data_IF_358975047307
#
_entry.id   IF_358975047307
#
_cell.length_a   1.000
_cell.length_b   1.000
_cell.length_c   1.000
_cell.angle_alpha   90.00
_cell.angle_beta   90.00
_cell.angle_gamma   90.00
#
_symmetry.space_group_name_H-M   'P 1'
#
loop_
_entity.id
_entity.type
_entity.pdbx_description
1 polymer ?
#
# COMPACT_ATOMS: atom_id res chain seq x y z
N UNK A 1 21.27 -30.94 -10.57
CA UNK A 1 20.42 -31.29 -9.53
C UNK A 1 19.06 -31.13 -9.63
N UNK A 2 17.99 -32.07 -9.49
CA UNK A 2 16.75 -32.31 -9.72
C UNK A 2 16.59 -32.20 -7.96
N UNK A 3 15.85 -31.22 -7.29
CA UNK A 3 15.54 -30.96 -6.34
C UNK A 3 14.51 -32.43 -5.76
N UNK A 4 15.34 -32.78 -4.58
CA UNK A 4 14.13 -33.99 -3.98
C UNK A 4 13.23 -33.86 -3.43
N UNK A 5 12.36 -34.66 -3.20
CA UNK A 5 10.64 -34.81 -3.05
C UNK A 5 10.27 -34.20 -1.96
N UNK A 6 11.55 -33.35 -1.09
CA UNK A 6 10.56 -32.85 0.62
C UNK A 6 10.77 -30.93 0.41
N UNK A 7 11.63 -30.38 -0.93
CA UNK A 7 11.67 -29.03 -1.18
C UNK A 7 10.40 -28.66 -0.73
N UNK A 8 9.96 -27.66 0.47
CA UNK A 8 8.77 -26.98 -0.14
C UNK A 8 8.63 -25.92 -1.21
N UNK A 9 7.57 -26.09 -1.65
CA UNK A 9 7.49 -25.25 -2.50
C UNK A 9 6.89 -23.54 -2.26
N UNK A 10 7.71 -23.07 -3.10
CA UNK A 10 7.64 -20.81 -2.53
C UNK A 10 6.64 -20.85 -3.81
N UNK A 11 5.79 -19.51 -2.75
CA UNK A 11 4.81 -18.95 -3.65
C UNK A 11 5.14 -17.36 -3.27
N UNK A 12 5.39 -16.32 -4.01
CA UNK A 12 5.09 -15.33 -3.67
C UNK A 12 3.73 -14.34 -4.35
N UNK A 13 2.83 -13.49 -3.03
CA UNK A 13 1.92 -12.96 -3.54
C UNK A 13 2.35 -11.43 -3.00
N UNK A 14 1.46 -10.70 -4.09
CA UNK A 14 1.60 -9.19 -3.83
C UNK A 14 0.73 -8.78 -2.97
N UNK A 15 0.92 -7.69 -2.08
CA UNK A 15 0.36 -7.22 -1.14
C UNK A 15 -1.52 -6.65 -1.54
N UNK A 16 -0.99 -6.27 -2.86
CA UNK A 16 -2.22 -5.58 -3.39
C UNK A 16 -3.43 -6.52 -3.57
N UNK A 17 -2.60 -7.86 -4.33
CA UNK A 17 -3.32 -9.21 -4.77
C UNK A 17 -4.01 -9.70 -3.32
N UNK A 18 -3.41 -9.56 -2.32
CA UNK A 18 -3.96 -9.92 -0.95
C UNK A 18 -5.18 -9.13 -0.48
N UNK A 19 -5.06 -7.81 -0.91
CA UNK A 19 -5.95 -6.81 -0.58
C UNK A 19 -7.27 -7.29 -1.53
N UNK A 20 -6.78 -6.51 -2.67
CA UNK A 20 -8.08 -7.58 -3.73
C UNK A 20 -8.72 -9.08 -3.45
N UNK A 21 -8.28 -10.09 -2.62
CA UNK A 21 -9.07 -10.79 -2.56
C UNK A 21 -9.96 -10.78 -1.48
N UNK A 22 -9.18 -10.45 -0.68
CA UNK A 22 -9.89 -9.48 0.82
C UNK A 22 -11.08 -8.99 0.81
N UNK A 23 -11.07 -8.06 0.37
CA UNK A 23 -12.16 -7.32 -0.33
C UNK A 23 -12.61 -7.35 -1.41
N UNK A 24 -12.91 -8.28 -1.87
CA UNK A 24 -13.54 -8.53 -3.43
C UNK A 24 -15.01 -8.79 -2.79
N UNK A 25 -15.52 -7.60 -3.54
CA UNK A 25 -17.32 -7.53 -2.73
C UNK A 25 -17.82 -6.63 -4.02
N UNK A 26 -18.85 -7.32 -4.56
CA UNK A 26 -18.84 -6.42 -5.77
C UNK A 26 -19.83 -7.32 -7.04
N UNK A 27 -20.45 -6.93 -7.75
CA UNK A 27 -21.18 -7.17 -9.30
C UNK A 27 -20.04 -7.36 -10.50
N UNK A 28 -19.52 -8.24 -11.45
CA UNK A 28 -19.09 -8.20 -12.39
C UNK A 28 -19.02 -7.33 -13.13
N UNK A 29 -19.32 -5.68 -13.09
CA UNK A 29 -19.90 -4.48 -13.84
C UNK A 29 -18.97 -3.34 -13.94
N UNK A 30 -17.80 -3.48 -15.03
CA UNK A 30 -16.47 -3.18 -15.31
C UNK A 30 -17.49 -1.77 -15.90
N UNK A 31 -17.31 -0.45 -14.83
CA UNK A 31 -17.72 0.75 -15.24
C UNK A 31 -16.25 1.63 -16.25
N UNK A 32 -17.13 1.73 -17.29
CA UNK A 32 -16.51 2.71 -17.75
C UNK A 32 -15.62 3.93 -17.36
N UNK A 33 -15.16 4.16 -16.09
CA UNK A 33 -14.35 4.52 -15.53
C UNK A 33 -12.92 5.01 -16.45
N UNK A 34 -13.11 6.40 -16.43
CA UNK A 34 -11.67 6.74 -17.15
C UNK A 34 -10.50 6.37 -15.97
N UNK A 35 -9.52 5.80 -16.00
CA UNK A 35 -8.97 5.03 -14.76
C UNK A 35 -7.35 6.29 -15.21
N UNK A 36 -6.45 6.79 -14.40
CA UNK A 36 -5.54 7.61 -14.63
C UNK A 36 -4.17 6.71 -15.31
N UNK A 37 -3.66 6.89 -16.33
CA UNK A 37 -2.51 5.95 -17.19
C UNK A 37 -1.60 5.75 -16.36
N UNK A 38 -0.91 4.71 -16.20
CA UNK A 38 0.07 4.57 -15.45
C UNK A 38 1.27 5.62 -14.64
N UNK A 39 1.37 6.14 -16.34
CA UNK A 39 2.43 6.90 -16.44
C UNK A 39 1.98 7.73 -15.53
N UNK A 40 0.94 8.94 -15.44
CA UNK A 40 0.14 9.69 -14.95
C UNK A 40 0.12 9.39 -13.69
N UNK A 41 0.11 8.12 -13.12
CA UNK A 41 0.30 7.54 -11.94
C UNK A 41 1.46 7.93 -11.02
N UNK A 42 2.54 7.62 -11.93
CA UNK A 42 3.76 7.36 -11.62
C UNK A 42 4.22 9.21 -11.22
N UNK A 43 3.73 9.65 -12.24
CA UNK A 43 4.17 11.35 -12.16
C UNK A 43 3.30 12.03 -10.60
N UNK A 44 2.46 11.61 -11.01
CA UNK A 44 1.48 11.98 -9.79
C UNK A 44 1.90 11.62 -8.41
N UNK A 45 2.29 10.55 -7.68
CA UNK A 45 3.29 10.11 -7.08
C UNK A 45 4.11 10.36 -6.86
N UNK A 46 5.07 10.56 -7.25
CA UNK A 46 6.74 11.65 -7.77
C UNK A 46 5.96 13.20 -7.37
N UNK A 47 5.02 13.81 -7.78
CA UNK A 47 4.70 15.08 -7.54
C UNK A 47 4.19 15.23 -5.79
N UNK A 48 3.80 14.15 -5.32
CA UNK A 48 3.00 14.58 -3.92
C UNK A 48 4.16 14.20 -2.82
N UNK A 49 5.21 12.89 -2.93
CA UNK A 49 6.53 12.43 -2.30
C UNK A 49 7.87 13.72 -2.71
N UNK A 50 7.61 14.32 -3.53
CA UNK A 50 8.62 15.53 -3.49
C UNK A 50 8.06 17.09 -2.59
N UNK A 51 7.07 16.90 -2.31
CA UNK A 51 6.56 17.84 -1.07
C UNK A 51 5.91 17.39 0.14
N UNK A 52 6.74 15.89 0.28
CA UNK A 52 6.99 15.42 1.56
C UNK A 52 7.86 15.93 2.40
N UNK A 53 7.96 16.21 3.82
CA UNK A 53 8.71 16.49 4.97
C UNK A 53 9.94 15.66 4.62
N UNK A 54 11.24 16.36 5.21
CA UNK A 54 12.54 16.14 5.40
C UNK A 54 12.17 14.42 6.43
N UNK A 55 12.86 13.45 6.11
CA UNK A 55 12.42 12.21 6.27
C UNK A 55 11.53 11.17 5.86
N UNK A 56 10.53 11.67 5.45
CA UNK A 56 10.29 10.63 4.45
C UNK A 56 10.48 9.63 3.59
N UNK A 57 10.00 8.38 3.59
CA UNK A 57 10.71 7.56 2.72
C UNK A 57 10.00 6.99 1.71
N UNK A 58 10.30 7.42 0.62
CA UNK A 58 9.52 7.01 -1.31
C UNK A 58 9.67 5.77 -1.27
N UNK A 59 8.90 4.92 -1.65
CA UNK A 59 8.87 3.54 -2.28
C UNK A 59 9.52 2.39 -1.18
N UNK A 60 8.97 2.14 -0.03
CA UNK A 60 9.72 1.59 1.22
C UNK A 60 9.42 -0.05 0.37
N UNK A 61 10.07 -0.96 0.33
CA UNK A 61 9.99 -2.55 0.27
C UNK A 61 9.85 -2.70 1.47
N UNK A 62 8.36 -4.02 1.62
CA UNK A 62 8.53 -4.94 2.67
C UNK A 62 7.84 -5.95 2.31
N UNK A 63 8.37 -6.94 2.94
CA UNK A 63 7.79 -8.38 2.86
C UNK A 63 7.90 -9.42 4.06
N UNK A 64 6.82 -10.10 3.86
CA UNK A 64 7.05 -11.03 5.16
C UNK A 64 6.61 -12.78 5.01
N UNK A 65 7.65 -13.43 5.30
CA UNK A 65 7.51 -14.81 5.04
C UNK A 65 6.80 -15.73 6.10
N UNK A 66 6.22 -16.43 5.59
CA UNK A 66 5.05 -17.18 6.11
C UNK A 66 5.49 -18.64 5.44
N UNK A 67 5.50 -19.67 6.65
CA UNK A 67 5.62 -21.00 6.65
C UNK A 67 4.56 -21.77 6.77
N UNK A 68 4.15 -22.56 6.17
CA UNK A 68 3.39 -23.52 5.80
C UNK A 68 3.95 -25.26 5.81
N UNK A 69 2.92 -25.76 6.27
CA UNK A 69 3.53 -27.61 6.14
C UNK A 69 4.27 -27.82 4.81
N UNK A 70 3.82 -27.50 4.15
CA UNK A 70 4.12 -28.21 2.36
C UNK A 70 5.01 -26.83 1.84
N UNK A 71 4.69 -25.80 2.16
CA UNK A 71 4.88 -24.41 1.37
C UNK A 71 5.46 -23.40 1.85
N UNK A 72 6.25 -22.91 1.56
CA UNK A 72 6.59 -21.15 2.07
C UNK A 72 6.00 -20.01 1.28
N UNK A 73 5.32 -18.81 2.24
CA UNK A 73 4.92 -18.10 0.90
C UNK A 73 6.01 -16.94 1.23
N UNK A 74 6.03 -15.56 0.46
CA UNK A 74 6.18 -14.14 1.00
C UNK A 74 5.32 -13.40 0.65
N UNK A 75 4.71 -12.65 1.42
CA UNK A 75 3.63 -11.66 1.15
C UNK A 75 4.56 -10.63 0.94
N UNK A 76 4.73 -9.37 -0.47
CA UNK A 76 5.45 -8.58 -0.67
C UNK A 76 4.58 -7.29 -1.23
N UNK A 77 4.90 -6.24 -0.95
CA UNK A 77 5.08 -5.02 -1.61
C UNK A 77 5.58 -3.69 -1.43
N UNK A 78 5.29 -2.68 -1.79
CA UNK A 78 6.17 -1.42 -1.52
C UNK A 78 4.80 -0.34 -1.33
N UNK A 79 5.40 0.39 -0.46
CA UNK A 79 4.69 1.42 0.29
C UNK A 79 4.81 2.48 -0.44
N UNK A 80 3.88 3.63 0.07
CA UNK A 80 4.28 5.01 -1.36
C UNK A 80 5.27 5.91 -0.28
N UNK A 81 4.66 5.63 0.94
CA UNK A 81 5.25 6.62 1.91
C UNK A 81 5.81 6.01 3.28
N UNK A 82 6.77 6.16 3.49
CA UNK A 82 7.16 5.86 5.43
C UNK A 82 7.79 6.57 5.85
N UNK A 83 6.97 7.66 7.10
CA UNK A 83 7.80 8.63 8.11
C UNK A 83 7.62 7.91 9.12
N UNK A 84 9.04 7.68 9.79
CA UNK A 84 8.97 6.88 11.12
C UNK A 84 8.91 8.28 12.08
N UNK A 85 8.43 8.22 13.19
CA UNK A 85 8.56 8.85 14.40
C UNK A 85 9.99 8.71 15.09
N UNK A 86 10.84 9.79 14.87
CA UNK A 86 12.71 9.49 15.35
C UNK A 86 12.46 9.79 16.99
N UNK A 87 11.10 10.22 17.39
CA UNK A 87 11.18 10.18 19.48
C UNK A 87 11.87 11.45 19.51
N UNK A 88 12.05 12.79 18.23
CA UNK A 88 12.49 14.00 18.67
C UNK A 88 11.76 15.37 18.03
N UNK A 89 10.46 15.05 17.58
CA UNK A 89 9.67 15.59 16.84
C UNK A 89 8.95 16.53 18.20
N UNK A 90 9.43 17.93 18.15
CA UNK A 90 8.47 19.00 19.29
C UNK A 90 7.16 19.22 18.57
N UNK A 91 7.01 18.80 17.42
CA UNK A 91 5.74 19.13 16.82
C UNK A 91 5.09 17.49 16.32
N UNK A 92 3.94 16.96 16.28
CA UNK A 92 2.96 15.88 16.39
C UNK A 92 2.89 15.95 14.91
N UNK A 93 2.82 14.83 14.04
CA UNK A 93 2.14 13.39 14.92
C UNK A 93 3.38 12.72 15.79
N UNK A 94 3.55 12.58 16.70
CA UNK A 94 4.39 11.16 17.34
C UNK A 94 3.96 10.08 17.05
N UNK A 95 4.03 9.54 16.34
CA UNK A 95 3.45 8.42 15.70
C UNK A 95 3.84 8.87 14.16
N UNK A 96 4.50 7.13 13.77
CA UNK A 96 4.59 6.69 12.64
C UNK A 96 3.85 6.50 11.55
N UNK A 97 4.02 7.31 10.30
CA UNK A 97 2.97 7.60 9.21
C UNK A 97 3.50 6.33 8.19
N UNK A 98 2.26 5.46 8.10
CA UNK A 98 1.73 4.70 6.44
C UNK A 98 1.36 5.24 5.48
N UNK A 99 1.66 5.83 4.16
CA UNK A 99 1.14 6.23 3.46
C UNK A 99 1.06 5.31 1.84
N UNK A 100 -0.52 5.36 1.68
CA UNK A 100 -0.39 5.00 0.28
C UNK A 100 -0.97 6.12 -0.31
N UNK A 101 -0.33 6.05 -2.04
CA UNK A 101 -1.15 6.99 -3.03
C UNK A 101 -2.10 6.69 -3.97
N UNK A 102 -3.34 7.37 -4.26
CA UNK A 102 -3.65 7.28 -5.42
C UNK A 102 -3.94 7.87 -6.52
N UNK A 103 -4.00 8.13 -7.53
CA UNK A 103 -3.94 9.29 -8.35
C UNK A 103 -5.32 8.81 -9.37
N UNK A 104 -6.30 9.77 -9.20
CA UNK A 104 -7.24 9.66 -9.94
C UNK A 104 -8.23 10.57 -10.76
N UNK A 105 -9.32 10.94 -11.60
CA UNK A 105 -9.64 11.86 -11.92
C UNK A 105 -10.94 12.32 -11.62
N UNK A 106 -11.35 11.78 -10.06
CA UNK A 106 -12.67 11.84 -9.55
C UNK A 106 -12.25 11.85 -8.08
N UNK A 107 -12.95 13.42 -7.28
CA UNK A 107 -12.90 13.29 -5.80
C UNK A 107 -13.03 11.66 -4.53
N UNK A 108 -12.32 11.86 -3.63
CA UNK A 108 -12.78 11.14 -2.85
C UNK A 108 -14.15 10.15 -2.54
N UNK A 109 -15.26 11.62 -2.78
CA UNK A 109 -16.44 11.16 -2.22
C UNK A 109 -17.16 10.50 -3.62
N UNK A 110 -16.79 10.65 -4.98
CA UNK A 110 -17.19 10.06 -5.88
C UNK A 110 -16.72 8.50 -5.96
N UNK A 111 -15.52 8.53 -5.97
CA UNK A 111 -15.20 6.91 -5.42
C UNK A 111 -15.93 5.32 -5.06
N UNK A 112 -15.74 4.68 -6.14
CA UNK A 112 -16.43 3.65 -6.00
C UNK A 112 -16.54 3.18 -4.01
N UNK A 113 -18.04 2.69 -3.37
CA UNK A 113 -17.00 2.47 -1.88
C UNK A 113 -16.12 0.68 -1.74
N UNK A 114 -16.42 -0.11 -2.88
CA UNK A 114 -15.45 -0.86 -3.10
C UNK A 114 -14.24 -1.06 -3.37
N UNK A 115 -14.04 0.39 -4.19
CA UNK A 115 -12.96 0.90 -4.76
C UNK A 115 -11.91 1.23 -3.15
N UNK A 116 -12.79 2.22 -2.82
CA UNK A 116 -12.50 2.94 -1.07
C UNK A 116 -11.71 1.98 -0.60
N UNK A 117 -12.53 0.61 0.05
CA UNK A 117 -12.28 -0.14 0.54
C UNK A 117 -11.06 -1.47 0.18
N UNK A 118 -10.75 -1.36 -0.93
CA UNK A 118 -9.66 -1.76 -1.46
C UNK A 118 -8.43 -0.95 -1.13
N UNK A 119 -8.55 -0.22 -1.21
CA UNK A 119 -7.68 1.31 -1.37
C UNK A 119 -7.09 1.09 0.51
N UNK A 120 -7.97 0.86 1.13
CA UNK A 120 -7.78 0.93 2.71
C UNK A 120 -7.11 -0.12 3.20
N UNK A 121 -7.91 -1.08 2.81
CA UNK A 121 -7.44 -3.02 2.79
C UNK A 121 -5.66 -2.62 2.82
N UNK A 122 -5.56 -2.44 1.88
CA UNK A 122 -3.75 -2.04 0.92
C UNK A 122 -3.34 -1.76 2.51
N UNK A 123 -3.42 -0.54 2.17
CA UNK A 123 -2.60 0.31 3.21
C UNK A 123 -2.67 -0.52 4.55
N UNK A 124 -4.05 -0.68 5.36
CA UNK A 124 -3.90 -1.53 6.69
C UNK A 124 -3.03 -2.61 6.63
N UNK A 125 -2.83 -3.54 5.53
CA UNK A 125 -1.95 -4.75 5.47
C UNK A 125 -0.27 -4.43 5.61
N UNK A 126 0.05 -2.93 4.94
CA UNK A 126 1.33 -2.05 5.04
C UNK A 126 1.71 -1.86 6.42
N UNK A 127 0.35 -0.97 6.78
CA UNK A 127 0.79 -0.73 8.22
C UNK A 127 1.14 -1.66 9.26
N UNK A 128 0.02 -2.92 9.45
CA UNK A 128 0.12 -4.13 10.53
C UNK A 128 1.68 -4.71 10.13
N UNK A 129 2.28 -4.98 8.81
CA UNK A 129 3.59 -5.32 8.68
C UNK A 129 4.44 -4.39 9.09
N UNK A 130 4.16 -3.10 8.98
CA UNK A 130 5.25 -2.06 9.60
C UNK A 130 5.10 -2.13 11.06
N UNK A 131 3.98 -1.82 11.69
CA UNK A 131 4.26 -2.26 13.05
C UNK A 131 4.86 -3.21 13.60
N UNK A 132 4.85 -4.77 13.06
CA UNK A 132 5.07 -6.40 13.05
C UNK A 132 6.73 -5.98 13.15
N UNK A 133 7.24 -5.50 11.71
CA UNK A 133 9.16 -5.09 11.74
C UNK A 133 8.88 -4.10 12.69
N UNK A 134 8.87 -3.21 12.99
CA UNK A 134 9.64 -1.96 13.64
C UNK A 134 9.05 -2.20 15.37
N UNK A 135 8.55 -3.08 15.59
CA UNK A 135 7.95 -3.41 17.26
C UNK A 135 7.16 -2.18 17.84
N UNK A 136 6.39 -1.46 16.26
CA UNK A 136 5.48 -0.16 16.70
C UNK A 136 3.89 -0.99 17.40
N UNK A 137 3.38 -0.49 18.38
CA UNK A 137 2.43 -0.69 18.94
C UNK A 137 1.05 -0.28 17.97
N UNK A 138 1.04 0.97 17.26
CA UNK A 138 0.45 1.73 16.19
C UNK A 138 1.09 2.37 15.50
N UNK A 139 0.58 3.04 13.98
CA UNK A 139 0.97 3.69 13.11
C UNK A 139 0.05 4.37 12.73
N UNK A 140 0.29 5.62 12.31
CA UNK A 140 -1.03 6.39 11.58
C UNK A 140 -1.26 6.03 9.88
N UNK A 141 -2.07 5.51 9.25
CA UNK A 141 -2.47 5.63 8.04
C UNK A 141 -2.88 6.81 7.09
N UNK A 142 -2.17 6.94 6.19
CA UNK A 142 -2.42 7.98 5.67
C UNK A 142 -3.30 7.84 4.06
N UNK A 143 -4.32 7.81 3.86
CA UNK A 143 -4.86 7.33 2.46
C UNK A 143 -5.00 8.49 1.22
N UNK A 144 -3.84 8.96 0.27
CA UNK A 144 -4.24 9.92 0.00
C UNK A 144 -4.44 9.93 -1.41
N UNK A 145 -5.31 10.31 -1.60
CA UNK A 145 -5.82 11.25 -3.34
C UNK A 145 -5.58 12.06 -4.20
N UNK A 146 -4.77 11.96 -5.33
CA UNK A 146 -4.82 13.05 -6.51
C UNK A 146 -6.03 13.11 -7.33
N UNK A 147 -6.28 14.31 -7.38
CA UNK A 147 -7.27 14.30 -8.11
C UNK A 147 -6.55 14.51 -9.45
N UNK A 148 -6.76 14.37 -10.48
CA UNK A 148 -5.88 15.16 -11.78
C UNK A 148 -6.59 16.02 -12.55
N UNK A 149 -8.26 16.09 -12.55
CA UNK A 149 -9.21 17.29 -12.57
C UNK A 149 -9.22 18.25 -12.32
N UNK A 150 -8.41 18.45 -10.78
CA UNK A 150 -8.31 19.94 -10.29
C UNK A 150 -6.78 20.46 -10.83
N UNK A 151 -5.70 19.94 -11.21
CA UNK A 151 -4.54 20.56 -11.94
C UNK A 151 -4.92 20.64 -13.33
N UNK A 152 -5.92 21.46 -13.65
CA UNK A 152 -6.47 22.21 -14.96
C UNK A 152 -6.39 23.94 -14.93
#
# INVERSE_FOLDING_TARGET
MKPGPDTPRTFRIAITELAHFCCREGSVLSGNERTPTAQQGQEGHKKLQGQRPPHYQQEVSISKALQGKHCEWTLAGRIDGLLMDSGQSAQPPHTSIVEEIKTTYCTEAELPPEQRQLHLAQVRLYAALVCEQQQLEQVEIHLTYLNLSDES
#
